data_IF_916446320330
#
_entry.id   IF_916446320330
#
_cell.length_a   1.000
_cell.length_b   1.000
_cell.length_c   1.000
_cell.angle_alpha   90.00
_cell.angle_beta   90.00
_cell.angle_gamma   90.00
#
_symmetry.space_group_name_H-M   'P 1'
#
loop_
_entity.id
_entity.type
_entity.pdbx_description
1 polymer ?
#
# COMPACT_ATOMS: atom_id res chain seq x y z
N UNK A 1 13.40 1.71 8.70
CA UNK A 1 12.29 2.00 7.61
C UNK A 1 12.09 3.73 6.98
N UNK A 2 12.17 4.18 6.22
CA UNK A 2 11.96 5.85 6.25
C UNK A 2 10.47 6.00 5.54
N UNK A 3 9.79 6.83 5.71
CA UNK A 3 8.42 7.25 4.81
C UNK A 3 8.39 8.23 4.45
N UNK A 4 7.74 8.81 3.63
CA UNK A 4 7.01 9.96 3.72
C UNK A 4 5.04 9.77 3.21
N UNK A 5 4.20 11.22 3.27
CA UNK A 5 3.24 10.58 2.99
C UNK A 5 2.67 12.13 2.09
N UNK A 6 2.27 12.03 1.35
CA UNK A 6 1.94 13.12 0.37
C UNK A 6 0.71 12.90 -0.51
N UNK A 7 -0.03 14.24 -0.88
CA UNK A 7 -1.28 14.03 -1.94
C UNK A 7 -0.60 13.98 -3.26
N UNK A 8 -0.80 14.05 -4.51
CA UNK A 8 -0.51 14.03 -5.66
C UNK A 8 -0.69 15.15 -6.49
N UNK A 9 -0.30 15.84 -7.16
CA UNK A 9 -0.49 17.17 -7.53
C UNK A 9 -1.71 17.86 -7.95
N UNK A 10 -2.81 16.48 -8.95
CA UNK A 10 -3.64 16.77 -8.92
C UNK A 10 -5.20 16.35 -7.78
N UNK A 11 -4.31 15.63 -7.02
CA UNK A 11 -5.36 15.58 -5.97
C UNK A 11 -6.28 14.74 -5.78
N UNK A 12 -6.04 13.40 -6.75
CA UNK A 12 -6.26 12.16 -7.06
C UNK A 12 -6.21 11.01 -5.85
N UNK A 13 -5.28 10.89 -5.26
CA UNK A 13 -4.60 9.91 -5.00
C UNK A 13 -3.36 10.34 -3.70
N UNK A 14 -3.54 9.63 -2.31
CA UNK A 14 -2.41 9.85 -1.45
C UNK A 14 -0.70 9.07 -2.38
N UNK A 15 0.01 9.64 -1.38
CA UNK A 15 1.57 8.71 -2.15
C UNK A 15 1.66 8.68 -0.86
N UNK A 16 2.00 7.17 -0.65
CA UNK A 16 2.99 6.71 0.56
C UNK A 16 4.42 6.44 0.05
N UNK A 17 5.48 7.08 0.41
CA UNK A 17 6.77 6.64 -0.26
C UNK A 17 7.11 5.78 0.82
N UNK A 18 7.81 4.24 1.05
CA UNK A 18 8.61 3.94 1.88
C UNK A 18 9.86 3.45 1.14
N UNK A 19 10.95 3.20 1.99
CA UNK A 19 12.78 3.34 2.11
C UNK A 19 12.96 2.08 3.27
N UNK A 20 13.60 1.15 2.59
CA UNK A 20 14.52 0.20 3.69
C UNK A 20 13.20 -1.12 3.80
N UNK A 21 13.61 -1.64 4.90
CA UNK A 21 13.27 -2.86 5.19
C UNK A 21 12.09 -2.61 6.08
N UNK A 22 10.93 -3.68 5.74
CA UNK A 22 10.12 -3.21 6.96
C UNK A 22 9.39 -4.51 6.84
N UNK A 23 8.55 -4.52 8.07
CA UNK A 23 7.15 -5.30 8.54
C UNK A 23 6.40 -5.14 8.60
N UNK A 24 5.18 -6.11 8.44
CA UNK A 24 3.97 -5.75 8.14
C UNK A 24 3.31 -4.50 9.80
N UNK A 25 4.36 -5.00 10.95
CA UNK A 25 4.13 -3.89 11.84
C UNK A 25 4.22 -2.59 11.59
N UNK A 26 5.59 -2.72 11.58
CA UNK A 26 6.24 -1.09 10.48
C UNK A 26 5.16 -0.45 9.56
N UNK A 27 4.64 -1.44 8.91
CA UNK A 27 4.07 -0.92 7.09
C UNK A 27 2.14 -0.39 8.12
N UNK A 28 1.87 -0.50 8.83
CA UNK A 28 0.76 -0.59 9.59
C UNK A 28 0.91 1.01 10.21
N UNK A 29 1.82 1.49 10.89
CA UNK A 29 1.97 2.48 11.24
C UNK A 29 1.96 3.82 10.05
N UNK A 30 2.50 3.39 8.97
CA UNK A 30 2.85 4.22 7.09
C UNK A 30 0.92 4.40 6.96
N UNK A 31 0.68 3.02 7.26
CA UNK A 31 -0.89 2.77 6.22
C UNK A 31 -2.19 3.73 7.18
N UNK A 32 -1.73 3.53 8.89
CA UNK A 32 -2.73 4.62 9.25
C UNK A 32 -2.52 6.18 9.07
N UNK A 33 -1.47 6.41 8.99
CA UNK A 33 -0.78 8.06 8.83
C UNK A 33 -1.80 8.18 7.38
N UNK A 34 -1.36 7.54 6.26
CA UNK A 34 -1.99 7.46 5.03
C UNK A 34 -3.22 7.55 5.00
N UNK A 35 -3.95 7.10 5.76
CA UNK A 35 -5.67 6.65 5.59
C UNK A 35 -6.50 7.91 6.57
N UNK A 36 -5.52 8.80 7.64
CA UNK A 36 -5.94 9.42 8.22
C UNK A 36 -5.58 11.02 7.36
N UNK A 37 -4.27 11.05 6.35
CA UNK A 37 -4.66 12.11 5.72
C UNK A 37 -6.02 11.70 4.20
N UNK A 38 -5.62 10.77 3.97
CA UNK A 38 -7.18 10.21 2.80
C UNK A 38 -8.08 10.29 3.25
N UNK A 39 -8.42 10.54 4.69
CA UNK A 39 -9.73 10.70 5.27
C UNK A 39 -10.27 12.38 5.41
N UNK A 40 -9.24 13.09 5.60
CA UNK A 40 -9.40 14.60 5.52
C UNK A 40 -9.52 15.35 4.46
N UNK A 41 -9.28 14.72 3.29
CA UNK A 41 -9.24 14.85 2.01
C UNK A 41 -10.06 14.41 0.89
N UNK A 42 -11.09 13.16 1.72
CA UNK A 42 -11.95 12.54 0.66
C UNK A 42 -10.79 11.85 -0.40
N UNK A 43 -9.96 11.53 -0.41
CA UNK A 43 -9.50 10.32 -0.51
C UNK A 43 -9.39 8.46 -0.91
N UNK A 44 -9.67 7.85 -1.63
CA UNK A 44 -9.40 6.81 -1.26
C UNK A 44 -8.84 5.58 -1.94
N UNK A 45 -7.93 6.35 -2.97
CA UNK A 45 -7.05 6.36 -3.45
C UNK A 45 -4.99 5.73 -2.84
N UNK A 46 -4.35 5.17 -2.96
CA UNK A 46 -3.51 4.96 -2.49
C UNK A 46 -2.53 4.60 -3.04
N UNK A 47 -1.28 5.26 -3.92
CA UNK A 47 -0.31 4.93 -4.14
C UNK A 47 1.12 4.14 -3.26
N UNK A 48 1.47 3.41 -3.09
CA UNK A 48 2.72 2.83 -2.14
C UNK A 48 3.65 2.49 -2.93
N UNK A 49 4.71 3.79 -3.32
CA UNK A 49 6.21 3.54 -3.36
C UNK A 49 7.32 3.07 -3.06
N UNK A 50 7.19 1.77 -2.97
CA UNK A 50 7.90 0.71 -2.54
C UNK A 50 9.49 0.63 -3.41
N UNK A 51 9.65 1.62 -4.06
CA UNK A 51 10.91 0.66 -5.35
C UNK A 51 11.93 0.49 -4.59
N UNK A 52 12.11 1.41 -3.97
CA UNK A 52 13.42 1.47 -2.68
C UNK A 52 12.94 0.46 -0.86
N UNK A 53 12.09 0.14 -1.23
CA UNK A 53 11.29 -0.71 -0.09
C UNK A 53 11.34 -2.51 0.15
N UNK A 54 11.92 -2.93 0.75
CA UNK A 54 11.76 -4.71 0.86
C UNK A 54 11.22 -5.20 1.92
N UNK A 55 10.26 -5.77 1.66
CA UNK A 55 9.09 -6.28 2.79
C UNK A 55 10.13 -7.95 3.48
N UNK A 56 10.27 -7.97 4.31
CA UNK A 56 11.02 -8.45 5.28
C UNK A 56 10.68 -9.95 6.31
N UNK A 57 8.85 -9.45 6.01
CA UNK A 57 7.90 -10.16 7.21
C UNK A 57 8.21 -11.37 6.60
N UNK A 58 7.40 -12.83 7.50
CA UNK A 58 7.23 -13.68 6.93
C UNK A 58 6.15 -14.15 6.19
N UNK A 59 5.80 -14.82 6.13
CA UNK A 59 4.18 -15.43 5.30
C UNK A 59 3.24 -15.40 5.91
N UNK A 60 3.00 -15.62 7.52
CA UNK A 60 2.42 -16.03 8.28
C UNK A 60 2.23 -14.69 8.60
N UNK A 61 3.24 -13.20 8.77
CA UNK A 61 3.13 -12.12 8.93
C UNK A 61 2.34 -11.21 7.97
N UNK A 62 2.70 -11.47 6.60
CA UNK A 62 1.95 -10.90 5.16
C UNK A 62 0.20 -11.58 5.40
N UNK A 63 0.33 -12.53 5.99
CA UNK A 63 -1.28 -13.33 5.95
C UNK A 63 -2.27 -12.74 6.48
N UNK A 64 -1.39 -12.78 7.78
CA UNK A 64 -2.18 -11.62 9.21
C UNK A 64 -2.44 -10.21 8.50
N UNK A 65 -1.72 -9.26 8.13
CA UNK A 65 -1.58 -8.42 7.68
C UNK A 65 -3.16 -8.15 6.86
N UNK A 66 -3.29 -9.13 5.72
CA UNK A 66 -4.36 -9.09 4.57
C UNK A 66 -5.77 -9.06 5.33
N UNK A 67 -5.49 -10.31 6.08
CA UNK A 67 -6.94 -11.08 6.43
C UNK A 67 -7.52 -10.40 7.68
N UNK A 68 -6.39 -9.63 8.50
CA UNK A 68 -6.72 -9.44 9.95
C UNK A 68 -6.57 -8.01 10.17
N UNK A 69 -5.11 -7.49 9.97
CA UNK A 69 -4.56 -6.18 10.35
C UNK A 69 -5.53 -5.05 9.65
N UNK A 70 -6.00 -4.87 8.45
CA UNK A 70 -6.14 -4.09 7.49
C UNK A 70 -7.53 -3.89 7.74
N UNK A 71 -8.14 -5.34 8.01
CA UNK A 71 -9.72 -5.46 7.93
C UNK A 71 -10.09 -5.06 9.43
N UNK A 72 -9.18 -4.86 10.98
CA UNK A 72 -9.65 -4.56 12.22
C UNK A 72 -9.04 -3.16 12.47
N UNK A 73 -8.10 -2.67 11.68
CA UNK A 73 -7.28 -1.64 12.44
C UNK A 73 -8.50 -0.38 11.73
N UNK A 74 -8.56 0.63 13.28
CA UNK A 74 -9.47 1.40 12.96
C UNK A 74 -8.98 2.91 12.45
N UNK A 75 -9.46 3.63 11.30
CA UNK A 75 -9.19 4.49 10.50
C UNK A 75 -8.64 3.84 9.58
N UNK A 76 -8.26 2.64 9.56
CA UNK A 76 -7.92 1.77 8.01
C UNK A 76 -9.21 1.44 6.83
N UNK A 77 -9.39 1.87 5.71
CA UNK A 77 -10.16 1.16 5.12
C UNK A 77 -9.31 0.48 4.28
N UNK A 78 -10.22 -1.62 4.26
CA UNK A 78 -9.97 -2.02 3.26
C UNK A 78 -10.08 -2.39 2.55
N UNK A 79 -11.34 -1.46 1.74
CA UNK A 79 -11.64 -1.25 0.40
C UNK A 79 -11.22 -0.44 0.06
N UNK A 80 -10.35 0.41 0.52
CA UNK A 80 -9.71 1.25 -0.78
C UNK A 80 -8.56 0.60 -2.27
N UNK A 81 -8.79 1.81 -3.01
CA UNK A 81 -7.88 0.85 -4.32
C UNK A 81 -6.35 1.38 -3.82
N UNK A 82 -5.34 0.49 -3.73
CA UNK A 82 -3.58 0.51 -3.55
C UNK A 82 -3.47 -0.29 -4.75
N UNK A 83 -2.39 0.75 -5.12
CA UNK A 83 -1.13 0.12 -6.14
C UNK A 83 0.02 0.79 -5.94
N UNK A 84 1.17 -0.46 -5.82
CA UNK A 84 2.40 -1.15 -5.32
C UNK A 84 2.96 -0.72 -6.24
N UNK A 85 3.96 0.17 -6.00
CA UNK A 85 5.06 0.22 -7.23
C UNK A 85 6.45 -0.07 -6.66
N UNK A 86 7.14 -0.64 -7.78
CA UNK A 86 7.71 -1.78 -6.97
C UNK A 86 9.46 -2.15 -7.73
N UNK A 87 10.48 -2.18 -7.34
CA UNK A 87 11.20 -2.88 -8.44
C UNK A 87 10.99 -3.84 -9.23
N UNK A 88 10.96 -3.86 -10.09
CA UNK A 88 11.26 -5.56 -11.79
C UNK A 88 12.11 -6.67 -10.68
N UNK A 89 13.14 -6.03 -9.99
CA UNK A 89 13.77 -7.24 -9.55
C UNK A 89 13.94 -8.13 -7.82
N UNK A 90 12.98 -7.13 -7.37
CA UNK A 90 12.43 -7.50 -6.01
C UNK A 90 10.43 -7.77 -5.99
N UNK A 91 10.74 -9.08 -5.52
CA UNK A 91 9.88 -10.11 -5.54
C UNK A 91 9.22 -10.01 -3.96
N UNK A 92 9.89 -9.53 -3.02
CA UNK A 92 9.48 -9.75 -1.59
C UNK A 92 7.87 -9.38 -1.63
N UNK A 93 7.32 -8.45 -2.15
CA UNK A 93 5.85 -7.89 -2.11
C UNK A 93 5.27 -8.63 -2.85
N UNK A 94 5.19 -9.80 -3.13
CA UNK A 94 4.54 -10.85 -4.34
C UNK A 94 3.48 -11.77 -3.72
N UNK A 95 4.10 -12.19 -2.13
CA UNK A 95 2.98 -12.75 -1.02
C UNK A 95 1.52 -11.77 -0.84
N UNK A 96 2.32 -10.76 -0.38
CA UNK A 96 1.16 -9.53 0.29
C UNK A 96 0.10 -9.61 -1.33
N UNK A 97 0.39 -9.21 -2.35
CA UNK A 97 -0.54 -8.97 -3.13
C UNK A 97 -1.53 -10.35 -3.55
N UNK A 98 -0.70 -11.24 -3.48
CA UNK A 98 -1.83 -12.88 -3.46
C UNK A 98 -2.84 -12.82 -2.59
N UNK A 99 -2.21 -12.91 -1.42
CA UNK A 99 -3.14 -13.07 -0.15
C UNK A 99 -4.17 -11.96 0.29
N UNK A 100 -3.64 -10.13 -0.12
CA UNK A 100 -4.70 -9.09 0.12
C UNK A 100 -5.67 -9.41 -0.92
N UNK A 101 -5.46 -9.85 -2.53
CA UNK A 101 -6.36 -10.18 -3.03
C UNK A 101 -7.51 -11.07 -2.53
N UNK A 102 -6.87 -11.76 -2.14
CA UNK A 102 -7.95 -13.59 -1.91
C UNK A 102 -8.53 -13.18 -0.77
N UNK A 103 -8.25 -11.72 0.26
CA UNK A 103 -8.95 -11.50 0.94
C UNK A 103 -10.29 -10.25 0.79
N UNK A 104 -9.64 -9.74 -0.82
CA UNK A 104 -10.59 -9.09 -1.34
C UNK A 104 -10.78 -7.77 -1.27
N UNK A 105 -9.43 -7.28 -1.14
CA UNK A 105 -8.84 -6.04 -1.00
C UNK A 105 -8.39 -5.52 -2.20
N UNK A 106 -8.26 -4.49 -2.67
CA UNK A 106 -7.74 -3.80 -4.10
C UNK A 106 -6.08 -3.50 -4.44
N UNK A 107 -5.41 -3.99 -3.95
CA UNK A 107 -4.21 -4.24 -4.44
C UNK A 107 -3.96 -4.62 -5.44
N UNK A 108 -2.65 -4.16 -6.16
CA UNK A 108 -1.78 -4.58 -7.36
C UNK A 108 -0.83 -3.90 -7.48
N UNK A 109 0.16 -4.78 -7.81
CA UNK A 109 1.59 -4.03 -7.87
C UNK A 109 2.04 -3.43 -9.28
N UNK A 110 2.76 -2.83 -9.33
CA UNK A 110 3.21 -2.36 -10.41
C UNK A 110 4.53 -1.94 -10.97
N UNK A 111 5.25 -2.03 -11.80
CA UNK A 111 6.86 -1.82 -11.90
C UNK A 111 6.76 -0.45 -13.27
N UNK A 112 5.77 0.20 -13.73
CA UNK A 112 5.46 1.11 -14.11
C UNK A 112 4.41 2.25 -13.83
N UNK A 113 5.38 3.59 -13.15
CA UNK A 113 4.60 4.35 -12.68
C UNK A 113 3.09 4.95 -13.18
N UNK A 114 3.32 4.71 -14.50
CA UNK A 114 2.15 5.55 -15.52
C UNK A 114 0.71 4.05 -15.45
N UNK A 115 1.40 2.98 -15.66
CA UNK A 115 0.44 1.70 -15.25
C UNK A 115 -0.32 1.81 -14.13
N UNK A 116 0.49 2.24 -13.19
CA UNK A 116 0.10 2.41 -11.34
C UNK A 116 -0.58 3.15 -11.64
N UNK A 117 -0.70 5.02 -11.56
CA UNK A 117 -1.36 5.37 -12.17
C UNK A 117 -2.68 5.66 -12.76
N UNK A 118 -2.79 4.59 -14.22
CA UNK A 118 -3.92 4.51 -14.73
C UNK A 118 -4.96 3.49 -13.86
N UNK A 119 -4.34 2.42 -13.23
CA UNK A 119 -4.88 1.59 -12.28
C UNK A 119 -5.91 2.59 -11.38
N UNK A 120 -5.00 3.38 -10.48
CA UNK A 120 -5.80 4.48 -9.47
C UNK A 120 -6.85 5.03 -10.08
N UNK A 121 -6.68 5.72 -11.28
CA UNK A 121 -8.18 6.61 -11.63
C UNK A 121 -8.79 6.26 -12.46
N UNK A 122 -9.06 4.88 -12.49
CA UNK A 122 -9.82 3.81 -13.24
C UNK A 122 -11.30 3.88 -12.77
N UNK A 123 -12.13 4.05 -13.25
CA UNK A 123 -13.81 4.08 -12.76
C UNK A 123 -13.87 2.85 -12.25
#
# INVERSE_FOLDING_TARGET
MEYSISKSDDSNYIILKVVGEFTANSFMKCIIEAHALGKEMGIHRYLVDATNARNIDSAFGSYKFAYHDMKNTEGVNPLARVAGLVSPDDHSHNFVETVSTNAGMFLKLFTDFNEARDYLLKK
#
